data_IF_737265755306
#
_entry.id   IF_737265755306
#
_cell.length_a   1.000
_cell.length_b   1.000
_cell.length_c   1.000
_cell.angle_alpha   90.00
_cell.angle_beta   90.00
_cell.angle_gamma   90.00
#
_symmetry.space_group_name_H-M   'P 1'
#
loop_
_entity.id
_entity.type
_entity.pdbx_description
1 polymer ?
#
# COMPACT_ATOMS: atom_id res chain seq x y z
N UNK A 1 6.17 36.17 25.15
CA UNK A 1 6.53 36.12 23.42
C UNK A 1 7.40 34.62 23.01
N UNK A 2 8.57 34.56 23.88
CA UNK A 2 9.41 33.50 23.11
C UNK A 2 8.37 32.00 23.38
N UNK A 3 8.08 31.56 24.38
CA UNK A 3 7.50 30.54 24.34
C UNK A 3 5.91 30.03 23.18
N UNK A 4 5.56 31.25 23.35
CA UNK A 4 4.67 31.04 22.09
C UNK A 4 4.87 30.94 20.62
N UNK A 5 5.61 30.92 19.95
CA UNK A 5 6.77 31.43 19.25
C UNK A 5 7.08 29.49 18.93
N UNK A 6 7.29 29.02 19.85
CA UNK A 6 8.47 27.82 20.03
C UNK A 6 6.86 26.91 20.17
N UNK A 7 5.70 27.34 20.60
CA UNK A 7 5.04 26.50 21.07
C UNK A 7 4.35 26.01 19.38
N UNK A 8 4.11 26.99 18.50
CA UNK A 8 3.48 27.28 17.16
C UNK A 8 4.18 26.19 16.16
N UNK A 9 6.03 26.68 16.72
CA UNK A 9 6.94 26.24 15.55
C UNK A 9 6.89 24.62 15.84
N UNK A 10 6.31 23.92 17.12
CA UNK A 10 6.48 22.40 17.60
C UNK A 10 5.43 22.11 17.16
N UNK A 11 4.08 22.45 17.28
CA UNK A 11 3.40 22.09 16.65
C UNK A 11 3.19 22.17 14.68
N UNK A 12 3.50 23.02 14.14
CA UNK A 12 3.45 23.05 13.05
C UNK A 12 4.59 21.59 12.62
N UNK A 13 5.76 21.48 13.19
CA UNK A 13 6.68 20.01 13.32
C UNK A 13 5.91 18.72 13.49
N UNK A 14 5.32 18.77 14.26
CA UNK A 14 4.42 17.92 14.84
C UNK A 14 3.53 16.55 14.10
N UNK A 15 2.75 18.28 13.35
CA UNK A 15 1.84 18.03 11.90
C UNK A 15 2.48 17.53 11.04
N UNK A 16 3.56 18.21 10.65
CA UNK A 16 4.34 17.32 9.30
C UNK A 16 4.74 16.17 9.02
N UNK A 17 4.88 16.02 10.67
CA UNK A 17 5.24 14.54 10.83
C UNK A 17 4.44 13.68 10.79
N UNK A 18 3.25 13.82 11.48
CA UNK A 18 2.02 12.88 11.31
C UNK A 18 1.65 12.91 9.97
N UNK A 19 1.86 13.71 9.07
CA UNK A 19 1.29 13.53 7.66
C UNK A 19 2.44 12.78 6.93
N UNK A 20 3.50 12.69 6.83
CA UNK A 20 5.01 12.00 6.03
C UNK A 20 4.49 10.35 7.08
N UNK A 21 3.78 10.15 7.98
CA UNK A 21 3.87 8.78 8.78
C UNK A 21 2.65 8.36 8.52
N UNK A 22 1.73 8.90 8.16
CA UNK A 22 1.02 8.82 7.72
C UNK A 22 0.90 7.88 5.84
N UNK A 23 1.83 8.96 5.39
CA UNK A 23 2.13 8.77 4.07
C UNK A 23 3.07 7.77 3.94
N UNK A 24 4.57 7.44 4.67
CA UNK A 24 5.17 6.13 4.76
C UNK A 24 4.35 5.29 5.40
N UNK A 25 3.11 5.05 5.99
CA UNK A 25 2.45 3.77 6.74
C UNK A 25 1.72 2.97 4.80
N UNK A 26 0.98 4.44 4.91
CA UNK A 26 0.36 3.73 3.36
C UNK A 26 1.58 3.27 2.18
N UNK A 27 2.52 3.84 2.25
CA UNK A 27 3.39 3.31 1.23
C UNK A 27 3.57 1.79 1.71
N UNK A 28 3.98 1.63 2.79
CA UNK A 28 4.52 0.11 3.42
C UNK A 28 3.30 -0.48 3.53
N UNK A 29 2.36 -0.59 3.11
CA UNK A 29 0.85 -1.32 3.04
C UNK A 29 0.45 -1.68 1.47
N UNK A 30 0.71 -0.46 0.60
CA UNK A 30 0.60 -0.72 -0.84
C UNK A 30 1.51 -0.74 -2.38
N UNK A 31 1.46 -1.61 -3.04
CA UNK A 31 2.21 -1.68 -4.25
C UNK A 31 2.11 -0.43 -4.93
N UNK A 32 2.98 -0.07 -5.02
CA UNK A 32 3.39 1.30 -6.20
C UNK A 32 2.66 1.28 -7.41
N UNK A 33 3.05 0.41 -8.23
CA UNK A 33 2.52 -0.01 -9.81
C UNK A 33 0.78 -0.06 -9.43
N UNK A 34 0.17 -0.64 -8.70
CA UNK A 34 -0.94 -0.41 -8.89
C UNK A 34 -2.34 -0.03 -7.65
N UNK A 35 -1.07 0.74 -6.55
CA UNK A 35 -2.04 1.34 -5.27
C UNK A 35 -3.09 0.07 -4.72
N UNK A 36 -2.94 -0.65 -4.85
CA UNK A 36 -3.30 -2.51 -4.33
C UNK A 36 -2.68 -2.58 -3.00
N UNK A 37 -3.43 -3.24 -2.24
CA UNK A 37 -2.74 -3.40 -1.15
C UNK A 37 -1.53 -4.46 -1.11
N UNK A 38 -0.17 -4.89 -0.93
CA UNK A 38 0.94 -5.51 -0.96
C UNK A 38 0.54 -7.07 -0.27
N UNK A 39 1.42 -7.95 -0.78
CA UNK A 39 1.40 -9.44 -0.41
C UNK A 39 1.53 -8.89 1.39
N UNK A 40 2.37 -8.55 1.45
CA UNK A 40 2.84 -7.85 3.47
C UNK A 40 1.70 -8.23 3.75
N UNK A 41 0.85 -6.62 3.82
CA UNK A 41 -0.66 -6.55 4.41
C UNK A 41 -1.53 -7.99 4.44
N UNK A 42 -1.80 -8.23 3.24
CA UNK A 42 -2.58 -9.07 2.63
C UNK A 42 -2.50 -10.22 3.56
N UNK A 43 -1.07 -10.60 3.56
CA UNK A 43 -0.75 -11.71 4.71
C UNK A 43 -1.41 -11.26 6.29
N UNK A 44 -1.05 -10.15 6.92
CA UNK A 44 -1.08 -9.32 7.75
C UNK A 44 -2.70 -9.74 8.06
N UNK A 45 -3.55 -9.51 7.28
CA UNK A 45 -5.17 -9.24 7.55
C UNK A 45 -5.77 -10.78 7.16
N UNK A 46 -5.00 -11.92 6.46
CA UNK A 46 -5.50 -12.95 6.34
C UNK A 46 -5.60 -13.92 7.56
N UNK A 47 -4.64 -13.52 8.38
CA UNK A 47 -4.12 -14.03 9.87
C UNK A 47 -5.18 -13.46 10.80
N UNK A 48 -5.41 -12.41 10.53
CA UNK A 48 -6.51 -11.82 11.58
C UNK A 48 -7.89 -12.14 11.30
N UNK A 49 -7.96 -12.54 10.28
CA UNK A 49 -9.88 -12.83 9.77
C UNK A 49 -9.92 -14.01 10.24
N UNK A 50 -8.47 -14.69 9.73
CA UNK A 50 -8.62 -16.53 9.75
C UNK A 50 -8.91 -16.88 11.35
N UNK A 51 -8.87 -16.00 12.35
CA UNK A 51 -8.79 -16.05 14.20
C UNK A 51 -10.03 -15.32 14.44
N UNK A 52 -10.38 -14.21 13.36
CA UNK A 52 -12.00 -13.88 13.81
C UNK A 52 -12.90 -14.58 13.37
N UNK A 53 -12.73 -15.71 12.30
CA UNK A 53 -13.56 -16.44 12.20
C UNK A 53 -13.86 -17.67 12.51
N UNK A 54 -12.48 -18.49 13.10
CA UNK A 54 -12.63 -19.16 13.90
C UNK A 54 -13.53 -18.87 15.53
N UNK A 55 -13.07 -18.20 15.85
CA UNK A 55 -13.48 -17.51 17.07
C UNK A 55 -15.19 -16.84 17.12
N UNK A 56 -15.80 -16.43 16.19
CA UNK A 56 -17.14 -16.48 15.71
C UNK A 56 -17.62 -17.61 15.00
N UNK A 57 -17.37 -18.77 14.55
CA UNK A 57 -17.13 -19.42 13.84
C UNK A 57 -18.34 -19.84 12.31
N UNK A 58 -17.65 -18.75 11.96
CA UNK A 58 -18.25 -18.13 10.68
C UNK A 58 -17.37 -18.65 9.65
N UNK A 59 -17.81 -18.10 8.31
CA UNK A 59 -17.11 -18.95 7.43
C UNK A 59 -16.42 -17.62 6.40
N UNK A 60 -14.73 -17.76 6.15
CA UNK A 60 -13.80 -17.48 5.70
C UNK A 60 -13.71 -17.54 3.97
N UNK A 61 -14.12 -16.45 2.95
CA UNK A 61 -13.94 -16.92 1.70
C UNK A 61 -12.94 -16.43 1.43
N UNK A 62 -11.89 -16.51 -0.02
CA UNK A 62 -10.70 -16.39 -0.45
C UNK A 62 -10.78 -15.64 -1.84
N UNK A 63 -10.64 -14.80 -2.50
CA UNK A 63 -10.23 -14.99 -4.15
C UNK A 63 -9.25 -14.29 -4.18
N UNK A 64 -8.77 -15.22 -5.43
CA UNK A 64 -7.53 -14.93 -5.80
C UNK A 64 -7.88 -14.62 -7.43
N UNK A 65 -7.47 -14.03 -8.25
CA UNK A 65 -7.33 -13.53 -9.76
C UNK A 65 -6.42 -13.25 -10.15
N UNK A 66 -5.76 -13.71 -11.11
CA UNK A 66 -4.86 -13.46 -12.20
C UNK A 66 -4.87 -12.47 -13.38
N UNK A 67 -4.10 -12.80 -14.05
CA UNK A 67 -4.30 -11.47 -15.67
C UNK A 67 -4.22 -12.52 -16.16
N UNK A 68 -4.77 -13.25 -17.49
CA UNK A 68 -4.60 -14.22 -17.98
C UNK A 68 -3.25 -13.57 -19.62
N UNK A 69 -2.46 -13.73 -19.98
CA UNK A 69 -1.98 -13.79 -20.80
C UNK A 69 -1.15 -12.65 -20.40
N UNK A 70 -0.67 -11.88 -19.51
CA UNK A 70 0.11 -11.35 -19.14
C UNK A 70 1.27 -11.00 -19.35
N UNK A 71 1.81 -12.06 -19.83
CA UNK A 71 3.55 -11.68 -20.40
C UNK A 71 3.51 -11.36 -21.39
N UNK A 72 2.20 -12.16 -22.39
CA UNK A 72 2.66 -11.52 -23.69
C UNK A 72 2.00 -9.92 -24.08
N UNK A 73 1.35 -9.45 -23.32
CA UNK A 73 1.64 -7.70 -22.99
C UNK A 73 2.70 -7.20 -22.74
N UNK A 74 3.39 -7.65 -22.00
CA UNK A 74 4.31 -7.04 -21.54
C UNK A 74 5.13 -7.50 -22.30
N UNK A 75 5.74 -8.11 -23.20
CA UNK A 75 6.66 -8.33 -24.46
C UNK A 75 6.22 -7.47 -25.50
N UNK A 76 5.15 -7.38 -26.07
CA UNK A 76 4.66 -5.92 -26.39
C UNK A 76 5.16 -4.86 -26.31
N UNK A 77 4.58 -4.58 -25.21
CA UNK A 77 5.01 -3.18 -24.50
C UNK A 77 6.22 -2.74 -24.62
N UNK A 78 7.46 -3.67 -24.38
CA UNK A 78 8.50 -3.79 -23.70
C UNK A 78 9.13 -3.57 -25.20
N UNK A 79 9.18 -4.36 -26.41
CA UNK A 79 9.21 -4.59 -27.45
C UNK A 79 8.70 -2.65 -28.61
N UNK A 80 7.82 -2.26 -27.90
CA UNK A 80 7.19 -0.85 -28.51
C UNK A 80 8.43 -0.04 -28.45
N UNK A 81 8.38 -0.15 -26.44
CA UNK A 81 8.73 1.05 -26.05
C UNK A 81 10.25 0.93 -26.45
N UNK A 82 10.97 -0.12 -26.93
CA UNK A 82 12.28 -0.37 -27.06
C UNK A 82 12.85 0.68 -28.46
N UNK A 83 12.01 0.24 -29.53
CA UNK A 83 11.49 0.98 -30.74
C UNK A 83 11.50 2.45 -30.68
N UNK A 84 10.71 2.55 -29.66
CA UNK A 84 10.46 4.40 -29.77
C UNK A 84 11.95 5.13 -28.98
N UNK A 85 12.54 4.31 -28.60
CA UNK A 85 14.05 5.10 -27.78
C UNK A 85 14.89 4.94 -29.13
N UNK A 86 14.92 4.95 -30.46
CA UNK A 86 15.86 5.36 -31.39
C UNK A 86 15.54 6.62 -32.39
#
# INVERSE_FOLDING_TARGET
>A
MSTGVITVFVAILSYKQDIQKKKLETLAITDELTGAYNQRFFYSILDEEIEMADKEKSSLGLMIIDIDNFKMYNEIYTDIVSEMKF
#
